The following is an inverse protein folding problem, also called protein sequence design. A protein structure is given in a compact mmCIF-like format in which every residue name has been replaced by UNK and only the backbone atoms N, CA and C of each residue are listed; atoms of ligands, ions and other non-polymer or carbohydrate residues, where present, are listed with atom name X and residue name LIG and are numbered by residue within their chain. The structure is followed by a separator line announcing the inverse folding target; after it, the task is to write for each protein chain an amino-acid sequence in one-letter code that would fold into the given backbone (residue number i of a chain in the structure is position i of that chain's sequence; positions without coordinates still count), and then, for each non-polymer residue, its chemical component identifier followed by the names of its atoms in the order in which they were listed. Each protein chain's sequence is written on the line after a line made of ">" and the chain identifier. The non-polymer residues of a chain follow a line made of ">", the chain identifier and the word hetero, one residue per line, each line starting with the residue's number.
data_IF_606261574130
#
_entry.id   IF_606261574130
#
_cell.length_a   1.000
_cell.length_b   1.000
_cell.length_c   1.000
_cell.angle_alpha   90.00
_cell.angle_beta   90.00
_cell.angle_gamma   90.00
#
_symmetry.space_group_name_H-M   'P 1'
#
loop_
_entity.id
_entity.type
_entity.pdbx_description
1 polymer ?
#
# COMPACT_ATOMS: atom_id res chain seq x y z
N UNK A 1 18.91 20.74 9.88
CA UNK A 1 17.67 21.29 8.80
C UNK A 1 16.63 21.16 9.50
N UNK A 2 15.56 22.10 10.36
CA UNK A 2 14.28 21.55 10.72
C UNK A 2 13.30 20.72 10.22
N UNK A 3 12.71 20.02 10.35
CA UNK A 3 11.66 19.31 9.89
C UNK A 3 10.33 20.57 9.38
N UNK A 4 10.22 20.52 8.19
CA UNK A 4 9.30 21.43 7.77
C UNK A 4 7.96 21.43 8.44
N UNK A 5 7.40 22.63 9.16
CA UNK A 5 5.94 22.33 9.02
C UNK A 5 5.04 21.68 8.75
N UNK A 6 4.17 20.46 9.13
CA UNK A 6 2.79 20.17 8.42
C UNK A 6 2.09 21.29 7.95
N UNK A 7 2.01 21.86 8.30
CA UNK A 7 1.19 23.29 7.56
C UNK A 7 1.97 23.82 5.91
N UNK A 8 2.73 23.72 5.54
CA UNK A 8 3.40 23.76 4.52
C UNK A 8 2.80 22.77 3.26
N UNK A 9 3.55 21.94 3.84
CA UNK A 9 2.58 20.31 3.01
C UNK A 9 1.01 20.42 2.94
N UNK A 10 0.41 20.94 3.94
CA UNK A 10 -0.88 21.20 3.82
C UNK A 10 -1.97 22.38 2.59
N UNK A 11 -0.82 23.26 3.02
CA UNK A 11 -0.58 24.79 1.84
C UNK A 11 -0.74 24.23 0.30
N UNK A 12 0.17 22.99 0.28
CA UNK A 12 0.09 22.78 -1.27
C UNK A 12 -0.59 21.78 -1.48
N UNK A 13 -1.09 21.05 -0.48
CA UNK A 13 -2.32 20.02 -0.90
C UNK A 13 -3.40 20.10 -1.01
N UNK A 14 -3.57 21.70 -0.69
CA UNK A 14 -4.78 22.34 -0.37
C UNK A 14 -5.73 22.62 -2.11
N UNK A 15 -5.30 22.61 -3.08
CA UNK A 15 -5.72 22.49 -3.94
C UNK A 15 -6.09 21.04 -5.15
N UNK A 16 -5.67 19.91 -4.29
CA UNK A 16 -6.38 18.85 -5.48
C UNK A 16 -7.10 18.05 -5.02
N UNK A 17 -8.07 18.38 -5.85
CA UNK A 17 -9.79 17.98 -5.65
C UNK A 17 -9.71 16.18 -5.41
N UNK A 18 -9.44 16.21 -4.47
CA UNK A 18 -9.69 14.11 -4.42
C UNK A 18 -11.26 13.72 -4.13
N UNK A 19 -12.22 14.49 -4.42
CA UNK A 19 -13.49 14.32 -4.64
C UNK A 19 -13.57 13.78 -6.11
N UNK A 20 -12.93 14.59 -6.94
CA UNK A 20 -13.01 14.08 -8.66
C UNK A 20 -12.13 12.54 -9.00
N UNK A 21 -11.07 12.30 -8.17
CA UNK A 21 -11.24 10.57 -8.03
C UNK A 21 -12.14 9.82 -7.35
N UNK A 22 -12.51 10.65 -6.57
CA UNK A 22 -13.19 9.48 -5.76
C UNK A 22 -14.64 9.03 -6.22
N UNK A 23 -15.32 10.21 -6.82
CA UNK A 23 -15.80 10.29 -7.79
C UNK A 23 -16.00 9.45 -8.98
N UNK A 24 -14.92 9.17 -9.69
CA UNK A 24 -14.50 8.44 -10.22
C UNK A 24 -14.43 7.00 -10.12
N UNK A 25 -13.75 6.62 -9.34
CA UNK A 25 -13.45 5.74 -8.90
C UNK A 25 -14.64 4.78 -8.45
N UNK A 26 -15.79 5.69 -7.42
CA UNK A 26 -16.88 5.08 -7.24
C UNK A 26 -17.46 5.08 -8.37
N UNK A 27 -17.49 5.25 -9.46
CA UNK A 27 -18.21 5.52 -10.65
C UNK A 27 -18.07 3.86 -11.53
N UNK A 28 -17.25 3.77 -11.43
CA UNK A 28 -16.13 2.43 -11.99
C UNK A 28 -16.49 1.61 -11.17
N UNK A 29 -16.69 1.56 -9.88
CA UNK A 29 -16.98 0.43 -9.22
C UNK A 29 -18.28 0.59 -8.29
N UNK A 30 -19.55 0.59 -9.26
CA UNK A 30 -20.70 1.20 -8.43
C UNK A 30 -21.53 -0.32 -8.13
N UNK A 31 -21.28 -1.49 -9.04
CA UNK A 31 -21.68 -2.81 -8.35
C UNK A 31 -21.32 -3.43 -7.38
N UNK A 32 -19.64 -3.28 -6.99
CA UNK A 32 -18.53 -3.68 -5.83
C UNK A 32 -19.06 -2.93 -4.68
N UNK A 33 -19.65 -1.37 -4.79
CA UNK A 33 -20.15 -0.72 -3.43
C UNK A 33 -21.62 -0.68 -3.89
N UNK A 34 -22.48 -1.57 -4.07
CA UNK A 34 -23.58 -2.02 -3.91
C UNK A 34 -23.76 -3.46 -2.69
N UNK A 35 -23.05 -4.41 -3.57
CA UNK A 35 -22.27 -5.50 -2.67
C UNK A 35 -21.37 -5.43 -1.23
N UNK A 36 -21.16 -3.75 -1.18
CA UNK A 36 -20.43 -3.49 0.59
C UNK A 36 -21.48 -2.96 1.20
N UNK A 37 -22.71 -2.31 0.04
CA UNK A 37 -23.28 -1.46 1.03
C UNK A 37 -24.31 -2.33 2.02
N UNK A 38 -24.02 -1.74 3.70
CA UNK A 38 -24.72 -1.73 4.84
C UNK A 38 -23.88 -3.62 5.31
N UNK A 39 -22.45 -3.54 5.03
CA UNK A 39 -22.09 -4.67 5.40
C UNK A 39 -20.43 -4.06 6.40
N UNK A 40 -19.50 -4.54 6.99
CA UNK A 40 -19.35 -4.31 7.67
C UNK A 40 -17.32 -5.27 7.21
N UNK A 41 -16.38 -3.96 7.22
CA UNK A 41 -14.77 -4.21 6.81
C UNK A 41 -14.41 -3.71 7.92
N UNK A 42 -13.47 -5.70 8.47
CA UNK A 42 -12.14 -5.12 9.49
C UNK A 42 -10.73 -4.39 8.27
N UNK A 43 -10.39 -3.45 8.59
CA UNK A 43 -9.26 -2.55 7.98
C UNK A 43 -7.90 -2.55 8.51
N UNK A 44 -6.72 -3.52 8.05
CA UNK A 44 -5.64 -3.16 9.40
C UNK A 44 -4.67 -2.70 8.18
N UNK A 45 -3.77 -1.59 8.84
CA UNK A 45 -2.90 -0.62 7.84
C UNK A 45 -3.67 0.59 7.19
N UNK A 46 -4.82 0.87 7.56
CA UNK A 46 -6.14 2.15 7.15
C UNK A 46 -4.95 3.13 6.86
N UNK A 47 -4.03 3.41 8.33
CA UNK A 47 -3.37 4.71 8.02
C UNK A 47 -2.17 4.98 7.27
N UNK A 48 -1.63 3.84 6.03
CA UNK A 48 -1.09 4.03 5.31
C UNK A 48 -1.74 4.60 4.06
N UNK A 49 -0.85 4.49 2.64
CA UNK A 49 -1.28 4.96 1.50
C UNK A 49 -2.63 5.03 1.41
N UNK A 50 -2.19 3.42 0.78
CA UNK A 50 -3.76 2.67 0.17
C UNK A 50 -4.73 2.59 1.18
N UNK A 51 -4.31 2.09 2.96
CA UNK A 51 -5.27 2.67 3.69
C UNK A 51 -6.24 3.89 3.60
N UNK A 52 -5.65 5.34 3.67
CA UNK A 52 -6.39 6.26 3.53
C UNK A 52 -6.99 6.60 3.01
N UNK A 53 -6.27 6.35 1.15
CA UNK A 53 -7.60 5.99 0.28
C UNK A 53 -8.50 5.33 0.57
N UNK A 54 -8.66 3.93 0.63
CA UNK A 54 -10.13 3.23 1.37
C UNK A 54 -10.69 3.91 1.97
N UNK A 55 -10.50 4.54 3.05
CA UNK A 55 -11.11 5.29 4.03
C UNK A 55 -12.18 6.35 2.96
N UNK A 56 -10.83 7.24 2.39
CA UNK A 56 -11.68 8.44 1.92
C UNK A 56 -12.92 8.20 0.96
N UNK A 57 -12.57 6.67 0.04
CA UNK A 57 -13.70 6.20 -0.56
C UNK A 57 -14.70 5.62 0.05
N UNK A 58 -14.73 5.13 1.12
CA UNK A 58 -15.80 4.69 1.96
C UNK A 58 -16.71 5.75 2.52
N UNK A 59 -15.63 6.47 2.94
CA UNK A 59 -16.82 7.55 3.43
C UNK A 59 -17.53 8.39 2.34
N UNK A 60 -16.78 8.86 1.04
CA UNK A 60 -17.35 9.46 0.22
C UNK A 60 -18.61 8.94 -0.18
N UNK A 61 -18.34 7.49 -0.32
CA UNK A 61 -19.62 6.40 -0.77
C UNK A 61 -20.77 6.54 0.03
N UNK A 62 -20.41 6.29 1.89
CA UNK A 62 -21.41 6.32 2.49
C UNK A 62 -22.22 8.16 2.56
N UNK A 63 -21.47 8.98 2.18
CA UNK A 63 -21.77 10.34 2.35
C UNK A 63 -22.94 10.59 1.20
N UNK A 64 -21.95 10.22 -0.15
CA UNK A 64 -22.75 10.45 -0.81
C UNK A 64 -24.04 9.50 -1.80
N UNK A 65 -23.85 8.13 -1.27
CA UNK A 65 -25.20 7.34 -1.91
C UNK A 65 -25.51 6.27 -1.21
N UNK A 66 -25.30 6.46 0.29
CA UNK A 66 -26.00 5.93 1.57
C UNK A 66 -25.42 4.69 1.80
N UNK A 67 -24.19 4.32 1.37
CA UNK A 67 -24.05 2.93 1.25
C UNK A 67 -23.92 2.20 2.84
N UNK A 68 -23.96 3.18 3.91
CA UNK A 68 -23.62 2.60 5.08
C UNK A 68 -22.63 1.55 5.49
N UNK A 69 -21.50 1.48 5.01
CA UNK A 69 -20.47 0.84 5.34
C UNK A 69 -19.43 0.94 6.54
N UNK A 70 -19.51 -0.21 7.07
CA UNK A 70 -19.04 0.01 8.66
C UNK A 70 -17.75 -0.20 8.72
N UNK A 71 -16.82 0.74 9.18
CA UNK A 71 -15.34 0.36 9.05
C UNK A 71 -14.96 -0.01 10.36
N UNK A 72 -13.99 -0.78 10.66
CA UNK A 72 -12.70 -1.15 11.79
C UNK A 72 -11.93 -0.98 11.74
N UNK A 73 -10.95 0.08 12.08
CA UNK A 73 -9.44 -0.12 11.49
C UNK A 73 -9.04 -0.25 12.92
N UNK A 74 -8.03 -1.67 12.54
CA UNK A 74 -6.82 -1.37 13.81
C UNK A 74 -5.48 -0.57 13.75
N UNK A 75 -5.23 0.15 14.49
CA UNK A 75 -4.06 0.92 14.70
C UNK A 75 -3.39 0.85 15.86
N UNK A 76 -2.16 1.02 15.78
CA UNK A 76 -1.47 0.99 16.81
C UNK A 76 -1.51 2.19 17.76
N UNK A 77 -1.64 3.34 17.05
CA UNK A 77 -2.01 4.64 17.84
C UNK A 77 -2.98 5.61 17.20
N UNK A 78 -4.20 6.05 17.82
CA UNK A 78 -5.72 6.22 17.50
C UNK A 78 -5.68 7.29 17.69
N UNK A 79 -5.05 8.34 18.48
CA UNK A 79 -4.61 9.65 19.09
C UNK A 79 -3.59 10.52 17.55
N UNK A 80 -2.47 9.56 17.05
CA UNK A 80 -1.95 9.97 15.91
C UNK A 80 -2.72 10.04 14.86
N UNK A 81 -3.50 8.78 14.70
CA UNK A 81 -4.37 8.74 13.81
C UNK A 81 -5.21 9.88 13.19
N UNK A 82 -6.09 10.12 14.30
CA UNK A 82 -7.43 11.30 14.23
C UNK A 82 -6.21 13.33 14.36
N UNK A 83 -5.62 12.76 14.62
CA UNK A 83 -4.52 14.27 14.53
C UNK A 83 -4.12 14.21 13.22
N UNK A 84 -3.56 13.52 12.57
CA UNK A 84 -3.10 13.28 10.78
C UNK A 84 -4.10 13.52 10.34
N UNK A 85 -6.07 13.14 10.49
CA UNK A 85 -6.96 13.22 9.93
C UNK A 85 -8.21 13.39 10.93
N UNK A 86 -8.08 14.70 11.47
CA UNK A 86 -9.50 15.35 12.00
C UNK A 86 -10.51 14.82 11.71
N UNK A 87 -10.58 14.79 9.94
CA UNK A 87 -11.98 14.99 9.91
C UNK A 87 -12.62 13.53 9.98
N UNK A 88 -12.14 12.73 9.98
CA UNK A 88 -12.41 10.94 10.49
C UNK A 88 -13.30 10.61 12.17
N UNK A 89 -13.05 12.11 12.84
CA UNK A 89 -13.16 12.10 14.37
C UNK A 89 -14.85 12.35 14.25
N UNK A 90 -15.60 11.47 15.32
CA UNK A 90 -16.78 11.51 15.21
C UNK A 90 -17.43 10.98 13.95
N UNK A 91 -17.10 10.46 13.19
CA UNK A 91 -17.55 9.33 11.96
C UNK A 91 -18.09 8.48 12.64
N UNK A 92 -19.50 8.35 12.62
CA UNK A 92 -20.44 6.92 12.84
C UNK A 92 -20.19 5.87 12.36
N UNK A 93 -19.61 5.66 10.80
CA UNK A 93 -19.09 4.61 10.44
C UNK A 93 -17.85 3.99 10.63
N UNK A 94 -16.84 4.46 11.33
CA UNK A 94 -15.75 4.19 11.69
C UNK A 94 -15.51 3.97 13.18
N UNK A 95 -14.98 2.55 13.37
CA UNK A 95 -14.84 2.14 14.83
C UNK A 95 -13.04 2.04 14.62
N UNK A 96 -12.44 2.08 15.76
CA UNK A 96 -11.20 1.89 15.70
C UNK A 96 -10.57 1.45 17.27
N UNK A 97 -9.86 -0.29 16.45
CA UNK A 97 -9.09 -1.10 17.90
C UNK A 97 -7.77 -0.81 17.73
N UNK A 98 -7.45 0.26 18.95
CA UNK A 98 -5.94 0.54 19.29
C UNK A 98 -5.08 -0.68 19.24
N UNK A 99 -4.52 -1.26 18.78
CA UNK A 99 -3.37 -2.38 19.34
C UNK A 99 -2.90 -2.85 18.07
N UNK A 100 -1.21 -2.90 18.71
CA UNK A 100 -0.72 -3.75 17.05
C UNK A 100 -1.08 -5.24 17.01
N UNK A 101 -0.81 -5.14 15.94
CA UNK A 101 -1.59 -6.63 14.72
C UNK A 101 -0.69 -7.75 15.48
N UNK A 102 0.57 -7.84 16.15
CA UNK A 102 1.33 -8.79 16.92
C UNK A 102 0.48 -8.96 17.86
N UNK A 103 0.01 -8.59 19.02
CA UNK A 103 -0.94 -8.69 20.03
C UNK A 103 -2.44 -9.03 19.73
N UNK A 104 -3.10 -9.08 18.53
CA UNK A 104 -4.49 -9.38 17.85
C UNK A 104 -4.35 -10.71 18.49
N UNK A 105 -5.41 -10.75 19.60
CA UNK A 105 -5.84 -12.24 19.71
C UNK A 105 -7.04 -12.25 19.43
N UNK A 106 -8.21 -11.47 19.92
CA UNK A 106 -9.61 -11.82 19.31
C UNK A 106 -10.18 -10.32 19.56
N UNK A 107 -11.16 -10.43 18.36
CA UNK A 107 -12.60 -9.49 18.14
C UNK A 107 -13.74 -10.03 18.32
N UNK A 108 -14.04 -9.67 19.22
CA UNK A 108 -15.69 -9.93 19.39
C UNK A 108 -16.88 -9.10 18.26
N UNK A 109 -16.58 -9.81 17.51
CA UNK A 109 -17.88 -8.26 16.07
C UNK A 109 -17.70 -9.52 15.20
N UNK A 110 -18.94 -9.34 14.60
CA UNK A 110 -18.73 -10.09 12.97
C UNK A 110 -18.47 -8.93 11.65
N UNK A 111 -17.55 -9.86 11.03
CA UNK A 111 -17.30 -9.09 9.70
C UNK A 111 -17.45 -9.68 8.63
N UNK A 112 -18.06 -9.08 7.40
CA UNK A 112 -18.10 -9.69 6.58
C UNK A 112 -16.87 -9.13 4.82
N UNK A 113 -16.22 -8.47 5.22
CA UNK A 113 -15.00 -8.41 4.89
C UNK A 113 -13.49 -8.17 5.59
N UNK A 114 -12.07 -8.66 4.92
CA UNK A 114 -11.29 -8.16 5.47
C UNK A 114 -10.42 -7.93 4.29
N UNK A 115 -9.69 -6.69 5.05
CA UNK A 115 -8.68 -5.66 4.31
C UNK A 115 -7.69 -5.84 4.94
N UNK A 116 -6.76 -6.49 4.29
CA UNK A 116 -5.46 -6.86 4.95
C UNK A 116 -4.28 -5.99 4.31
N UNK A 117 -3.49 -4.48 4.88
CA UNK A 117 -2.64 -3.87 4.34
C UNK A 117 -2.00 -3.47 5.42
N UNK A 118 -1.77 -4.00 6.57
CA UNK A 118 -0.43 -3.91 7.34
C UNK A 118 0.60 -4.34 6.59
N UNK A 119 1.60 -3.31 7.28
CA UNK A 119 2.57 -3.78 6.58
C UNK A 119 3.74 -3.19 7.96
N UNK A 120 5.46 -3.44 7.76
CA UNK A 120 5.71 -2.57 8.45
C UNK A 120 6.21 -0.89 7.82
N UNK A 121 6.02 -0.13 8.31
CA UNK A 121 6.16 1.43 7.81
C UNK A 121 7.28 1.73 6.80
N UNK A 122 6.97 2.79 5.87
CA UNK A 122 8.12 2.56 5.15
C UNK A 122 8.74 3.54 5.62
N UNK A 123 8.34 4.13 7.07
CA UNK A 123 9.26 5.13 8.11
C UNK A 123 10.10 4.02 9.30
N UNK A 124 9.16 3.20 9.08
CA UNK A 124 10.46 2.09 10.50
C UNK A 124 11.75 1.31 9.37
N UNK A 125 11.30 1.10 8.18
CA UNK A 125 11.99 0.34 7.16
C UNK A 125 13.29 2.03 7.20
N UNK A 126 12.88 2.88 6.85
CA UNK A 126 13.98 4.13 6.53
C UNK A 126 14.75 4.60 7.65
N UNK A 127 14.07 4.00 8.87
CA UNK A 127 14.81 4.29 10.08
C UNK A 127 15.68 2.75 10.62
N UNK A 128 15.68 2.02 9.50
CA UNK A 128 16.71 0.83 9.90
C UNK A 128 16.56 -0.18 10.30
N UNK A 129 14.55 -0.64 10.91
CA UNK A 129 14.16 -1.52 10.87
C UNK A 129 14.86 -3.08 10.16
N UNK A 130 15.28 -3.82 10.79
CA UNK A 130 15.89 -5.39 10.86
C UNK A 130 14.91 -5.97 9.73
N UNK A 131 15.81 -6.71 8.65
CA UNK A 131 14.68 -7.87 7.77
C UNK A 131 14.28 -9.15 8.88
N UNK A 132 15.25 -9.43 9.95
CA UNK A 132 14.55 -10.32 11.36
C UNK A 132 12.78 -9.86 11.68
N UNK A 133 13.16 -8.55 11.88
CA UNK A 133 11.90 -7.99 12.37
C UNK A 133 10.85 -7.44 11.34
N UNK A 134 10.94 -7.16 10.06
CA UNK A 134 9.94 -7.30 8.81
C UNK A 134 9.38 -8.67 8.56
N UNK A 135 10.35 -9.83 8.35
CA UNK A 135 9.49 -11.07 8.28
C UNK A 135 8.99 -11.20 9.49
N UNK A 136 9.07 -10.92 10.83
CA UNK A 136 8.46 -11.73 11.97
C UNK A 136 7.30 -10.71 11.98
N UNK A 137 6.98 -9.28 11.39
CA UNK A 137 5.86 -8.69 11.64
C UNK A 137 4.55 -9.07 10.82
N UNK A 138 5.54 -9.43 9.11
CA UNK A 138 4.81 -9.56 8.24
C UNK A 138 3.81 -10.61 8.54
N UNK A 139 4.51 -12.16 8.91
CA UNK A 139 4.53 -12.98 9.00
C UNK A 139 3.57 -13.22 10.01
N UNK A 140 3.46 -12.75 11.24
CA UNK A 140 2.93 -12.95 12.39
C UNK A 140 1.84 -12.54 12.88
N UNK A 141 1.51 -10.93 12.05
CA UNK A 141 0.74 -10.19 11.89
C UNK A 141 -0.36 -10.87 10.87
N UNK A 142 -0.10 -11.56 9.91
CA UNK A 142 -0.97 -12.26 8.51
C UNK A 142 -1.63 -13.65 9.35
N UNK A 143 -0.58 -13.91 10.34
CA UNK A 143 -1.30 -15.25 10.96
C UNK A 143 -2.13 -14.93 11.86
N UNK A 144 -2.08 -13.73 13.09
CA UNK A 144 -2.89 -13.55 13.82
C UNK A 144 -4.20 -12.45 13.10
N UNK A 145 -3.95 -12.23 11.94
CA UNK A 145 -5.57 -12.23 11.23
C UNK A 145 -6.12 -12.88 10.70
N UNK A 146 -5.76 -14.22 10.29
CA UNK A 146 -6.05 -15.18 9.51
C UNK A 146 -7.55 -15.53 10.89
N UNK A 147 -6.24 -15.97 12.05
CA UNK A 147 -7.47 -16.61 13.20
C UNK A 147 -8.11 -15.38 13.67
N UNK A 148 -8.44 -14.58 13.35
CA UNK A 148 -9.69 -13.25 13.75
C UNK A 148 -10.67 -13.71 12.80
N UNK A 149 -9.86 -14.21 11.40
CA UNK A 149 -11.12 -14.34 10.23
C UNK A 149 -12.01 -15.69 10.21
N UNK A 150 -11.19 -16.26 10.83
CA UNK A 150 -12.15 -17.71 11.03
C UNK A 150 -12.57 -17.87 12.09
N UNK A 151 -11.94 -17.16 13.68
CA UNK A 151 -13.09 -17.14 14.55
C UNK A 151 -14.11 -16.62 14.53
N UNK A 152 -14.16 -15.35 13.46
CA UNK A 152 -15.23 -14.39 12.96
C UNK A 152 -16.06 -14.36 11.61
N UNK A 153 -16.02 -15.92 11.05
CA UNK A 153 -16.28 -16.24 9.97
C UNK A 153 -16.38 -15.02 8.88
N UNK A 154 -15.46 -14.43 8.57
CA UNK A 154 -15.26 -14.03 8.04
C UNK A 154 -14.91 -14.37 6.33
N UNK A 155 -15.64 -13.84 5.23
CA UNK A 155 -16.26 -14.78 3.64
C UNK A 155 -14.90 -14.64 3.20
N UNK A 156 -14.72 -13.38 3.46
CA UNK A 156 -14.09 -12.48 1.94
C UNK A 156 -12.28 -12.20 2.46
N UNK A 157 -11.71 -12.31 1.76
CA UNK A 157 -10.24 -11.57 2.32
C UNK A 157 -9.24 -11.21 1.46
N UNK A 158 -9.21 -9.71 1.21
CA UNK A 158 -8.22 -9.25 0.07
C UNK A 158 -6.82 -8.78 0.95
N UNK A 159 -5.77 -9.26 0.71
CA UNK A 159 -4.26 -9.37 1.31
C UNK A 159 -3.46 -8.40 0.23
N UNK A 160 -3.47 -7.14 0.46
CA UNK A 160 -1.74 -6.42 -0.44
C UNK A 160 -0.75 -7.04 0.12
N UNK A 161 -0.42 -7.42 -1.07
CA UNK A 161 0.74 -8.01 -1.06
C UNK A 161 2.05 -7.22 -1.62
N UNK A 162 3.08 -7.63 -2.47
CA UNK A 162 4.28 -6.56 -3.73
C UNK A 162 4.37 -7.23 -4.50
N UNK A 163 5.09 -6.95 -5.00
CA UNK A 163 6.25 -7.56 -6.60
C UNK A 163 7.29 -7.71 -5.97
N UNK A 164 7.51 -7.32 -4.76
CA UNK A 164 9.07 -7.93 -3.92
C UNK A 164 8.95 -9.28 -4.02
N UNK A 165 7.84 -10.08 -3.94
CA UNK A 165 8.63 -11.46 -3.99
C UNK A 165 8.87 -11.93 -5.22
N UNK A 166 8.30 -11.55 -6.03
CA UNK A 166 9.12 -12.60 -7.58
C UNK A 166 11.07 -12.39 -7.24
N UNK A 167 11.36 -11.25 -6.29
CA UNK A 167 13.13 -10.87 -6.49
C UNK A 167 13.65 -10.62 -7.84
N UNK A 168 14.86 -9.81 -8.22
CA UNK A 168 15.84 -10.21 -9.10
C UNK A 168 15.22 -11.45 -10.49
N UNK A 169 14.75 -11.58 -11.44
CA UNK A 169 14.24 -11.88 -12.41
C UNK A 169 15.13 -11.47 -13.49
N UNK A 170 15.45 -12.36 -14.79
CA UNK A 170 15.62 -11.66 -16.18
C UNK A 170 14.17 -10.91 -17.01
N UNK A 171 13.06 -11.79 -16.61
CA UNK A 171 11.98 -11.28 -17.12
C UNK A 171 11.77 -10.04 -16.98
N UNK A 172 11.59 -9.17 -18.29
CA UNK A 172 10.64 -7.89 -17.72
C UNK A 172 9.48 -8.21 -17.41
N UNK A 173 8.53 -8.82 -17.49
CA UNK A 173 7.60 -8.95 -16.85
C UNK A 173 7.17 -9.95 -16.07
N UNK A 174 6.60 -9.84 -15.09
CA UNK A 174 6.22 -10.62 -14.28
C UNK A 174 4.88 -11.61 -14.35
N UNK A 175 5.08 -12.81 -14.47
CA UNK A 175 3.17 -13.20 -14.05
C UNK A 175 3.31 -14.00 -12.37
N UNK A 176 1.96 -14.21 -12.39
CA UNK A 176 1.56 -14.48 -10.95
C UNK A 176 1.87 -16.05 -10.59
N UNK A 177 2.24 -16.98 -11.86
CA UNK A 177 2.99 -18.03 -11.46
C UNK A 177 4.47 -17.80 -11.60
N UNK A 178 4.86 -16.70 -11.75
CA UNK A 178 6.54 -16.87 -11.61
C UNK A 178 7.70 -16.71 -10.38
N UNK A 179 6.62 -17.11 -9.42
CA UNK A 179 6.57 -17.21 -7.90
C UNK A 179 6.96 -18.52 -7.11
N UNK A 180 8.27 -18.87 -7.21
CA UNK A 180 9.20 -20.33 -6.53
C UNK A 180 9.03 -19.65 -4.99
N UNK A 181 7.99 -20.47 -4.17
CA UNK A 181 8.48 -20.54 -2.47
C UNK A 181 9.04 -21.34 -2.27
N UNK A 182 10.01 -22.13 -3.08
CA UNK A 182 11.19 -23.32 -2.86
C UNK A 182 12.28 -22.32 -3.03
N UNK A 183 12.45 -21.59 -3.87
CA UNK A 183 13.86 -20.86 -4.22
C UNK A 183 14.41 -19.70 -3.31
N UNK A 184 14.72 -20.33 -2.22
CA UNK A 184 16.28 -19.19 -1.78
C UNK A 184 15.76 -18.25 -0.98
N UNK A 185 14.96 -18.47 -0.23
CA UNK A 185 14.70 -17.44 0.98
C UNK A 185 15.28 -16.70 1.73
N UNK A 186 16.17 -17.48 2.25
CA UNK A 186 17.53 -17.09 2.95
C UNK A 186 18.08 -15.75 2.43
N UNK A 187 18.26 -16.21 1.01
CA UNK A 187 18.43 -15.07 0.28
C UNK A 187 17.63 -13.37 -0.10
N UNK A 188 16.78 -13.86 0.13
CA UNK A 188 15.62 -12.52 0.25
C UNK A 188 16.00 -11.39 1.68
N UNK A 189 15.42 -10.03 1.16
CA UNK A 189 15.16 -9.08 2.20
C UNK A 189 13.89 -9.63 2.87
N UNK A 190 14.54 -9.15 4.39
CA UNK A 190 12.73 -8.99 5.16
C UNK A 190 11.38 -8.57 4.60
N UNK A 191 11.64 -7.59 3.88
CA UNK A 191 10.06 -7.71 3.39
C UNK A 191 9.86 -8.87 2.00
N UNK A 192 10.35 -9.35 1.19
CA UNK A 192 10.21 -10.19 0.51
C UNK A 192 9.76 -11.37 1.09
N UNK A 193 10.71 -11.97 1.94
CA UNK A 193 10.61 -13.16 2.75
C UNK A 193 9.48 -12.77 3.65
N UNK A 194 9.18 -11.78 4.12
CA UNK A 194 7.78 -11.92 5.30
C UNK A 194 6.67 -11.62 4.02
N UNK A 195 6.18 -10.94 3.40
CA UNK A 195 5.45 -11.18 2.14
C UNK A 195 5.03 -12.54 1.30
N UNK A 196 5.98 -13.38 0.89
CA UNK A 196 5.90 -14.32 0.72
C UNK A 196 5.29 -15.53 1.79
N UNK A 197 5.79 -15.62 3.16
CA UNK A 197 5.32 -16.24 4.00
C UNK A 197 4.21 -15.76 4.42
N UNK A 198 3.54 -14.75 4.65
CA UNK A 198 2.51 -13.91 4.52
C UNK A 198 1.49 -14.37 3.24
N UNK A 199 1.57 -14.17 2.23
CA UNK A 199 1.11 -15.17 1.23
C UNK A 199 0.63 -16.79 1.31
N UNK A 200 1.63 -17.27 1.80
CA UNK A 200 1.19 -18.89 2.13
C UNK A 200 0.71 -19.21 3.58
N UNK A 201 0.76 -18.62 4.36
CA UNK A 201 -0.39 -18.95 5.26
C UNK A 201 -1.77 -18.25 5.20
N UNK A 202 -2.03 -17.07 4.60
CA UNK A 202 -3.32 -17.03 4.11
C UNK A 202 -3.91 -17.83 2.88
N UNK A 203 -2.73 -17.76 2.11
CA UNK A 203 -4.00 -18.59 1.43
C UNK A 203 -3.93 -20.37 1.99
N UNK A 204 -3.20 -21.00 2.64
CA UNK A 204 -3.57 -22.34 3.22
C UNK A 204 -4.20 -22.13 4.03
N UNK A 205 -4.48 -21.36 5.61
CA UNK A 205 -5.94 -21.14 6.25
C UNK A 205 -7.06 -20.69 5.94
N UNK A 206 -7.04 -19.85 4.38
CA UNK A 206 -8.19 -20.14 3.78
C UNK A 206 -8.91 -21.07 2.69
N UNK A 207 -7.95 -21.71 2.21
CA UNK A 207 -8.39 -23.10 1.81
C UNK A 207 -9.27 -23.98 2.62
N UNK A 208 -8.15 -24.16 3.93
CA UNK A 208 -9.10 -25.25 4.99
C UNK A 208 -9.76 -24.45 5.56
N UNK A 209 -10.31 -23.00 5.80
CA UNK A 209 -11.53 -22.41 6.34
C UNK A 209 -13.15 -22.16 5.34
N UNK A 210 -12.65 -22.80 3.97
CA UNK A 210 -13.61 -22.25 2.75
C UNK A 210 -13.28 -20.36 2.88
N UNK A 211 -12.32 -19.40 2.98
CA UNK A 211 -12.54 -18.61 2.85
C UNK A 211 -12.19 -17.83 1.53
N UNK A 212 -13.17 -17.42 0.60
CA UNK A 212 -12.48 -16.51 -0.62
C UNK A 212 -11.24 -15.58 -0.36
N UNK A 213 -10.00 -15.76 -0.62
CA UNK A 213 -9.03 -15.23 -0.42
C UNK A 213 -8.68 -14.46 -1.97
N UNK A 214 -7.90 -13.47 -2.16
CA UNK A 214 -7.06 -12.70 -2.99
C UNK A 214 -5.75 -11.84 -2.51
N UNK A 215 -4.75 -12.32 -3.09
CA UNK A 215 -3.66 -11.53 -2.99
C UNK A 215 -3.28 -10.97 -4.05
N UNK A 216 -3.02 -9.13 -3.68
CA UNK A 216 -2.89 -8.63 -4.32
C UNK A 216 -1.76 -7.97 -4.73
N UNK A 217 -0.87 -8.50 -5.61
CA UNK A 217 1.14 -7.89 -5.38
C UNK A 217 0.96 -6.77 -5.95
N UNK A 218 1.38 -5.88 -5.35
CA UNK A 218 0.98 -4.59 -5.79
C UNK A 218 2.99 -3.79 -6.60
N UNK A 219 2.88 -3.31 -7.10
CA UNK A 219 4.09 -2.95 -7.46
C UNK A 219 4.61 -1.68 -7.42
N UNK A 220 4.43 -0.75 -8.11
CA UNK A 220 4.29 0.80 -7.48
C UNK A 220 3.51 1.88 -8.06
N UNK A 221 2.99 2.72 -7.16
CA UNK A 221 2.06 3.72 -7.20
C UNK A 221 2.69 5.13 -6.67
N UNK A 222 1.20 5.96 -7.86
CA UNK A 222 1.41 7.41 -7.63
C UNK A 222 0.28 7.80 -7.00
N UNK A 223 -0.07 8.90 -6.22
CA UNK A 223 -0.89 9.54 -5.68
C UNK A 223 -0.51 10.11 -4.81
N UNK A 224 -1.97 11.08 -4.08
CA UNK A 224 -1.85 12.04 -3.16
C UNK A 224 -1.91 11.17 -1.78
N UNK A 225 -1.55 11.65 -1.03
CA UNK A 225 -0.61 10.75 0.37
C UNK A 225 0.33 9.80 0.21
N UNK A 226 1.22 9.83 -0.84
CA UNK A 226 2.52 9.23 -1.01
C UNK A 226 3.42 9.55 -0.48
N UNK A 227 4.31 9.06 0.49
CA UNK A 227 5.38 10.11 1.53
C UNK A 227 6.24 10.25 0.54
N UNK A 228 7.17 11.60 0.19
CA UNK A 228 7.80 12.58 -0.19
C UNK A 228 9.02 12.57 -0.09
N UNK A 229 9.44 12.06 1.17
CA UNK A 229 10.99 11.98 1.81
C UNK A 229 11.23 10.81 2.14
N UNK A 230 10.74 9.73 1.54
CA UNK A 230 11.60 8.79 1.99
C UNK A 230 12.12 7.68 0.58
N UNK A 231 11.70 6.39 0.38
CA UNK A 231 12.55 5.78 -0.40
C UNK A 231 12.00 5.62 -1.65
N UNK A 232 10.98 6.38 -2.14
CA UNK A 232 10.43 6.03 -3.56
C UNK A 232 10.47 6.84 -4.27
N UNK A 233 11.42 6.60 -5.25
CA UNK A 233 11.73 7.16 -6.58
C UNK A 233 10.91 8.58 -6.38
N UNK A 234 9.83 8.27 -7.24
CA UNK A 234 8.99 9.57 -7.92
C UNK A 234 8.41 10.57 -6.31
N UNK A 235 8.26 9.82 -5.37
CA UNK A 235 7.69 10.70 -4.50
C UNK A 235 9.47 12.11 -4.19
N UNK A 236 10.45 11.26 -4.07
CA UNK A 236 11.71 11.79 -4.31
C UNK A 236 11.88 13.17 -5.01
N UNK A 237 11.63 12.66 -6.19
CA UNK A 237 12.01 13.64 -7.64
C UNK A 237 10.39 14.65 -7.20
N UNK A 238 9.36 14.49 -6.73
CA UNK A 238 8.29 15.55 -6.64
C UNK A 238 8.73 16.24 -5.43
N UNK A 239 9.21 16.14 -4.40
CA UNK A 239 10.02 16.28 -3.16
C UNK A 239 10.97 17.46 -3.49
N UNK A 240 12.00 17.21 -4.31
CA UNK A 240 12.92 17.58 -5.05
C UNK A 240 12.83 18.81 -6.01
N UNK A 241 11.70 18.49 -6.56
CA UNK A 241 11.21 19.63 -8.02
C UNK A 241 10.72 20.44 -6.98
N UNK A 242 9.53 20.14 -5.92
CA UNK A 242 9.33 21.44 -4.84
C UNK A 242 9.82 22.32 -4.40
N UNK A 243 11.10 21.38 -3.10
CA UNK A 243 11.55 21.31 -2.01
C UNK A 243 13.18 22.44 -2.75
N UNK A 244 13.84 21.47 -3.26
CA UNK A 244 15.38 21.74 -3.57
C UNK A 244 15.67 22.28 -4.95
N UNK A 245 16.61 23.01 -4.72
CA UNK A 245 17.60 23.82 -6.01
C UNK A 245 17.49 22.92 -7.12
N UNK A 246 17.61 21.10 -7.22
CA UNK A 246 18.35 20.28 -8.31
C UNK A 246 17.39 18.85 -7.89
N UNK A 247 17.07 17.96 -9.00
CA UNK A 247 16.54 17.24 -8.45
C UNK A 247 17.36 16.27 -8.66
N UNK A 248 17.29 14.81 -7.82
CA UNK A 248 18.86 13.92 -7.42
C UNK A 248 18.05 13.02 -7.82
N UNK A 249 19.44 12.18 -9.06
CA UNK A 249 18.90 10.35 -8.95
C UNK A 249 20.05 9.85 -8.29
N UNK A 250 19.96 9.45 -7.21
CA UNK A 250 20.79 8.06 -6.08
C UNK A 250 20.82 6.79 -7.13
N UNK A 251 21.76 7.24 -8.26
CA UNK A 251 22.26 5.53 -8.74
C UNK A 251 22.35 6.39 -10.69
N UNK A 252 22.66 5.45 -11.38
CA UNK A 252 23.02 5.79 -13.06
C UNK A 252 21.45 6.33 -13.20
N UNK A 253 20.23 5.97 -12.91
CA UNK A 253 18.96 6.09 -13.49
C UNK A 253 18.39 4.88 -14.49
N UNK A 254 19.21 4.37 -15.01
CA UNK A 254 19.19 3.12 -15.54
C UNK A 254 17.67 2.02 -15.14
N UNK A 255 17.29 1.73 -14.21
CA UNK A 255 16.17 0.91 -13.89
C UNK A 255 15.15 1.10 -14.66
N UNK A 256 14.05 0.09 -14.82
CA UNK A 256 12.55 0.74 -15.57
C UNK A 256 12.18 0.44 -14.05
N UNK A 257 10.70 1.31 -14.34
CA UNK A 257 9.94 0.81 -13.09
C UNK A 257 8.10 1.15 -13.79
N UNK A 258 7.31 0.60 -13.20
CA UNK A 258 5.77 1.05 -14.03
C UNK A 258 5.66 1.40 -12.44
N UNK A 259 4.11 2.47 -12.89
CA UNK A 259 3.53 3.37 -11.82
C UNK A 259 2.22 3.41 -12.39
N UNK A 260 1.55 2.97 -11.17
CA UNK A 260 -0.37 2.96 -11.78
C UNK A 260 -0.53 4.24 -10.63
N UNK A 261 -1.53 4.76 -11.25
CA UNK A 261 -2.14 5.91 -10.14
C UNK A 261 -3.09 5.57 -9.17
N UNK A 262 -3.52 6.05 -8.32
CA UNK A 262 -4.15 5.34 -6.90
C UNK A 262 -4.94 5.13 -7.51
N UNK A 263 -6.36 5.82 -8.02
CA UNK A 263 -7.49 5.51 -8.00
C UNK A 263 -7.35 4.89 -9.17
N UNK A 264 -6.96 3.98 -10.38
CA UNK A 264 -6.75 3.07 -10.74
C UNK A 264 -6.18 1.57 -9.89
N UNK A 265 -5.34 2.05 -9.68
CA UNK A 265 -5.52 0.64 -8.20
C UNK A 265 -6.35 0.04 -6.83
N UNK A 266 -7.17 1.71 -6.70
CA UNK A 266 -8.27 1.49 -5.86
C UNK A 266 -9.59 1.00 -7.03
N UNK A 267 -9.79 1.09 -7.94
CA UNK A 267 -10.47 0.54 -8.73
C UNK A 267 -10.09 -1.32 -8.79
N UNK A 268 -9.20 -1.48 -9.15
CA UNK A 268 -8.66 -2.83 -8.89
C UNK A 268 -8.87 -3.66 -7.15
N UNK A 269 -8.00 -2.98 -6.41
CA UNK A 269 -8.35 -3.83 -4.89
C UNK A 269 -9.81 -3.63 -4.65
N UNK A 270 -11.00 -2.67 -4.69
CA UNK A 270 -12.27 -2.73 -4.91
C UNK A 270 -13.06 -3.79 -5.66
N UNK A 271 -12.28 -4.22 -6.60
CA UNK A 271 -13.24 -5.16 -7.41
C UNK A 271 -12.67 -6.28 -7.09
N UNK A 272 -11.15 -6.53 -6.82
CA UNK A 272 -11.36 -7.71 -6.09
C UNK A 272 -11.64 -8.32 -4.45
N UNK A 273 -11.59 -6.97 -3.68
CA UNK A 273 -12.34 -7.16 -2.11
C UNK A 273 -13.99 -7.70 -2.44
N UNK A 274 -14.42 -7.80 -3.34
CA UNK A 274 -16.11 -8.18 -3.29
C UNK A 274 -16.12 -9.19 -4.76
N UNK A 275 -14.79 -9.69 -5.63
CA UNK A 275 -15.12 -10.32 -6.38
C UNK A 275 -15.07 -11.63 -6.03
N UNK A 276 -15.37 -13.32 -6.62
CA UNK A 276 -15.62 -14.47 -6.29
C UNK A 276 -14.55 -14.96 -6.86
N UNK A 277 -13.42 -14.37 -7.75
CA UNK A 277 -12.04 -14.91 -8.17
C UNK A 277 -11.30 -15.16 -6.90
N UNK A 278 -10.73 -16.42 -6.97
CA UNK A 278 -9.40 -16.69 -5.93
C UNK A 278 -8.43 -16.70 -6.14
N UNK A 279 -7.13 -16.04 -5.06
CA UNK A 279 -6.18 -16.45 -5.67
C UNK A 279 -5.25 -15.15 -5.94
N UNK A 280 -4.09 -15.22 -6.76
CA UNK A 280 -2.80 -14.07 -6.89
C UNK A 280 -3.49 -13.55 -8.13
N UNK A 281 -2.81 -11.93 -7.85
CA UNK A 281 -3.01 -11.35 -9.02
C UNK A 281 -2.05 -10.29 -8.58
N UNK A 282 -1.64 -9.73 -9.52
CA UNK A 282 -0.49 -8.38 -9.95
C UNK A 282 -1.34 -7.32 -10.21
N UNK A 283 -1.32 -6.40 -9.06
CA UNK A 283 -1.65 -5.23 -9.66
C UNK A 283 -0.54 -4.09 -9.85
N UNK A 284 -0.38 -3.67 -11.40
CA UNK A 284 0.34 -2.51 -11.21
C UNK A 284 0.13 -2.32 -12.79
N UNK A 285 1.10 -1.24 -13.69
CA UNK A 285 1.07 -0.89 -14.89
C UNK A 285 1.86 -1.86 -15.95
N UNK A 286 1.46 -2.23 -17.16
CA UNK A 286 2.32 -2.68 -18.04
C UNK A 286 3.09 -1.75 -18.77
N UNK A 287 3.14 -0.28 -18.06
CA UNK A 287 3.51 1.17 -18.99
C UNK A 287 5.18 0.99 -18.04
N UNK A 288 6.45 0.82 -18.82
CA UNK A 288 7.41 0.79 -17.99
C UNK A 288 8.03 2.29 -18.54
N UNK A 289 8.61 2.69 -17.18
CA UNK A 289 9.54 3.88 -17.49
C UNK A 289 10.65 3.69 -16.72
N UNK A 290 11.97 4.51 -17.30
CA UNK A 290 13.06 4.54 -16.82
C UNK A 290 13.63 5.64 -15.78
N UNK A 291 14.05 5.15 -14.91
CA UNK A 291 14.32 6.39 -13.40
C UNK A 291 14.75 7.73 -13.60
N UNK A 292 15.42 7.95 -15.28
CA UNK A 292 15.86 8.91 -15.45
C UNK A 292 14.64 9.98 -16.55
N UNK A 293 13.83 9.28 -17.06
CA UNK A 293 12.68 9.39 -17.87
C UNK A 293 11.83 10.01 -16.85
N UNK A 294 12.05 9.50 -15.48
CA UNK A 294 10.66 9.88 -14.69
C UNK A 294 11.65 11.01 -13.87
N UNK A 295 12.07 11.38 -13.91
CA UNK A 295 13.32 12.17 -13.02
C UNK A 295 13.10 13.43 -14.26
N UNK A 296 12.84 13.73 -15.79
CA UNK A 296 12.93 14.62 -16.30
C UNK A 296 11.30 14.91 -16.58
N UNK A 297 10.22 13.98 -16.45
CA UNK A 297 9.14 14.06 -16.51
C UNK A 297 8.43 14.93 -15.66
N UNK A 298 9.13 14.25 -14.07
CA UNK A 298 8.73 15.71 -12.69
C UNK A 298 9.23 16.93 -13.14
N UNK A 299 10.74 16.58 -13.44
CA UNK A 299 11.06 18.71 -14.25
C UNK A 299 10.40 19.10 -14.78
N UNK A 300 9.76 18.70 -16.23
CA UNK A 300 8.95 19.34 -16.67
C UNK A 300 7.68 19.64 -16.54
N UNK A 301 7.26 19.35 -16.18
CA UNK A 301 6.15 19.31 -15.35
C UNK A 301 6.15 20.28 -14.05
N UNK A 302 6.94 20.22 -12.82
CA UNK A 302 6.54 20.65 -12.18
C UNK A 302 8.01 22.17 -11.54
N UNK A 303 9.04 21.81 -12.30
CA UNK A 303 10.28 22.53 -12.46
C UNK A 303 10.89 22.78 -13.42
N UNK A 304 11.04 23.24 -14.22
CA UNK A 304 11.31 23.03 -15.86
C UNK A 304 12.74 24.10 -16.01
N UNK A 305 12.83 24.74 -15.08
CA UNK A 305 13.87 25.47 -15.26
C UNK A 305 15.35 24.36 -14.11
N UNK A 306 14.55 23.62 -13.28
CA UNK A 306 15.87 22.92 -12.40
C UNK A 306 16.22 21.99 -13.20
N UNK A 307 17.44 21.50 -12.86
CA UNK A 307 18.43 20.41 -13.45
C UNK A 307 17.80 19.23 -12.81
N UNK A 308 18.68 18.11 -13.51
CA UNK A 308 18.20 16.21 -13.14
C UNK A 308 20.02 15.94 -13.25
N UNK A 309 20.52 15.54 -11.93
CA UNK A 309 21.71 15.42 -11.50
C UNK A 309 21.68 13.76 -11.15
N UNK A 310 22.88 13.07 -12.17
CA UNK A 310 22.52 11.67 -11.18
C UNK A 310 24.05 11.71 -10.70
N UNK A 311 23.63 11.29 -9.44
CA UNK A 311 24.74 11.11 -8.64
C UNK A 311 25.49 9.43 -8.69
N UNK A 312 26.37 9.40 -9.16
CA UNK A 312 27.19 8.44 -9.70
C UNK A 312 27.78 7.96 -7.90
N UNK A 313 27.09 7.45 -7.44
CA UNK A 313 28.11 6.66 -6.17
C UNK A 313 29.18 5.56 -6.75
N UNK A 314 30.16 6.02 -6.41
CA UNK A 314 31.14 5.04 -6.65
C UNK A 314 30.68 3.71 -5.78
N UNK A 315 30.52 2.55 -6.78
CA UNK A 315 30.07 0.95 -5.76
C UNK A 315 31.67 0.68 -5.80
N UNK A 316 31.10 0.99 -4.38
CA UNK A 316 32.26 0.08 -3.46
C UNK A 316 31.79 -1.39 -3.96
N UNK A 317 32.81 -2.36 -4.02
CA UNK A 317 32.41 -3.76 -4.71
C UNK A 317 31.73 -4.49 -2.92
N UNK A 318 30.59 -4.59 -3.20
CA UNK A 318 29.90 -5.07 -2.01
C UNK A 318 28.24 -4.95 -1.51
N UNK A 319 28.08 -4.08 -2.00
CA UNK A 319 26.48 -3.76 -2.05
C UNK A 319 25.41 -3.80 -2.82
N UNK A 320 25.11 -5.44 -3.37
CA UNK A 320 24.29 -6.01 -3.88
C UNK A 320 23.09 -4.87 -3.89
N UNK A 321 22.96 -4.83 -5.53
CA UNK A 321 22.04 -4.21 -6.43
C UNK A 321 20.37 -4.75 -5.40
N UNK A 322 19.85 -3.49 -4.47
CA UNK A 322 18.20 -3.52 -4.47
C UNK A 322 17.68 -3.27 -5.84
N UNK A 323 17.40 -4.40 -6.32
CA UNK A 323 16.57 -3.98 -7.56
C UNK A 323 15.21 -5.14 -6.90
N UNK A 324 14.41 -3.62 -6.63
CA UNK A 324 13.31 -3.63 -6.68
C UNK A 324 12.38 -2.87 -7.57
#
# INVERSE_FOLDING_TARGET
>A
MLPMSHSLMETIMIKYDIESDLNFIFNKCKNEFNLLSNKSILITGGTGFFGKWFLELIFYANKNYNTNILTTLITRNENKFFLENPHYKNNKFLKIIQIDILDLKKINHKFDFLLHMAATSAIETFNGETDTNKTRTLFNGAKNIMEIAIENNISKILFTSSGVVYGSSSKDMKDESDVSYSLNLEKRNGLAKGKILAEDIISNLSLENNINFKIARCFSFVGPYLPLDIHYAIGNFINDAIFKDKILINGNGSPYRSYLYISDTLIWLTKLLVGNEEGVFNVGSERRIQIIELANMVRDIIAPSKEVIIQEKEMHEGNFKRNI
#
